data_IF_759057123031
#
_entry.id   IF_759057123031
#
_cell.length_a   1.000
_cell.length_b   1.000
_cell.length_c   1.000
_cell.angle_alpha   90.00
_cell.angle_beta   90.00
_cell.angle_gamma   90.00
#
_symmetry.space_group_name_H-M   'P 1'
#
loop_
_entity.id
_entity.type
_entity.pdbx_description
1 polymer ?
#
# COMPACT_ATOMS: atom_id res chain seq x y z
N UNK A 1 -21.06 -19.29 -9.40
CA UNK A 1 -19.28 -18.16 -9.09
C UNK A 1 -18.08 -19.26 -8.31
N UNK A 2 -17.47 -19.40 -9.01
CA UNK A 2 -15.60 -19.69 -8.85
C UNK A 2 -16.02 -20.02 -7.06
N UNK A 3 -15.44 -20.84 -6.08
CA UNK A 3 -15.37 -19.98 -4.85
C UNK A 3 -13.82 -19.68 -4.63
N UNK A 4 -12.87 -19.79 -5.65
CA UNK A 4 -11.22 -19.80 -5.10
C UNK A 4 -11.36 -18.04 -5.11
N UNK A 5 -11.62 -18.02 -6.79
CA UNK A 5 -11.67 -16.28 -7.82
C UNK A 5 -12.45 -15.61 -7.72
N UNK A 6 -14.07 -15.90 -7.25
CA UNK A 6 -14.89 -15.28 -7.32
C UNK A 6 -15.51 -14.89 -9.24
N UNK A 7 -15.12 -15.51 -9.57
CA UNK A 7 -15.36 -15.34 -11.27
C UNK A 7 -16.61 -15.96 -11.56
N UNK A 8 -17.51 -15.39 -12.85
CA UNK A 8 -18.89 -16.33 -12.86
C UNK A 8 -18.38 -17.55 -13.68
N UNK A 9 -18.21 -18.37 -13.49
CA UNK A 9 -18.73 -19.85 -14.46
C UNK A 9 -19.80 -19.57 -15.38
N UNK A 10 -20.57 -18.52 -16.03
CA UNK A 10 -21.26 -18.69 -16.99
C UNK A 10 -22.69 -17.35 -16.51
N UNK A 11 -23.85 -17.53 -16.83
CA UNK A 11 -24.58 -16.73 -16.31
C UNK A 11 -24.96 -16.86 -14.98
N UNK A 12 -24.83 -15.34 -13.99
CA UNK A 12 -24.88 -15.60 -12.63
C UNK A 12 -26.06 -14.41 -12.26
N UNK A 13 -26.91 -14.68 -11.30
CA UNK A 13 -27.93 -13.87 -11.02
C UNK A 13 -26.97 -13.25 -9.53
N UNK A 14 -27.99 -11.94 -8.90
CA UNK A 14 -26.84 -10.91 -8.16
C UNK A 14 -27.77 -11.87 -6.89
N UNK A 15 -27.20 -12.17 -5.55
CA UNK A 15 -27.95 -12.75 -4.91
C UNK A 15 -27.94 -11.64 -3.67
N UNK A 16 -29.20 -11.79 -3.39
CA UNK A 16 -29.75 -10.48 -1.59
C UNK A 16 -28.86 -11.16 -0.81
N UNK A 17 -28.92 -12.98 -0.32
CA UNK A 17 -28.51 -13.10 0.79
C UNK A 17 -27.75 -14.35 -0.03
N UNK A 18 -26.29 -15.01 0.79
CA UNK A 18 -25.69 -16.08 0.06
C UNK A 18 -25.29 -16.79 1.95
N UNK A 19 -25.74 -18.29 1.67
CA UNK A 19 -25.77 -18.87 2.87
C UNK A 19 -24.35 -19.70 2.50
N UNK A 20 -23.25 -19.66 3.50
CA UNK A 20 -21.61 -20.43 2.91
C UNK A 20 -21.31 -21.32 4.65
N UNK A 21 -21.16 -22.53 4.38
CA UNK A 21 -20.92 -23.32 5.03
C UNK A 21 -18.80 -23.33 5.92
N UNK A 22 -18.91 -23.72 6.77
CA UNK A 22 -17.42 -23.87 7.44
C UNK A 22 -16.44 -22.88 7.49
N UNK A 23 -16.46 -22.05 6.09
CA UNK A 23 -15.16 -20.86 5.68
C UNK A 23 -16.45 -20.40 4.72
N UNK A 24 -15.75 -18.92 4.57
CA UNK A 24 -15.84 -18.15 3.85
C UNK A 24 -14.66 -18.48 2.48
N UNK A 25 -14.98 -18.56 1.05
CA UNK A 25 -13.97 -18.25 0.52
C UNK A 25 -14.07 -17.44 -0.30
N UNK A 26 -12.74 -17.47 -1.01
CA UNK A 26 -12.09 -16.09 -1.60
C UNK A 26 -12.86 -15.52 -1.92
N UNK A 27 -13.65 -16.33 -3.15
CA UNK A 27 -14.76 -15.50 -4.01
C UNK A 27 -15.56 -14.88 -3.35
N UNK A 28 -16.24 -14.83 -2.46
CA UNK A 28 -16.87 -13.95 -1.60
C UNK A 28 -16.48 -12.95 -0.92
N UNK A 29 -15.10 -12.92 -1.31
CA UNK A 29 -14.57 -11.68 -0.57
C UNK A 29 -13.62 -10.54 -1.91
N UNK A 30 -13.49 -11.56 -2.84
CA UNK A 30 -12.66 -10.88 -4.01
C UNK A 30 -13.73 -10.52 -5.20
N UNK A 31 -13.92 -9.35 -5.79
CA UNK A 31 -14.90 -9.00 -7.01
C UNK A 31 -14.33 -10.15 -8.36
N UNK A 32 -15.00 -9.98 -9.04
CA UNK A 32 -16.68 -9.86 -9.19
C UNK A 32 -17.41 -10.69 -7.71
N UNK A 33 -17.47 -11.46 -7.36
CA UNK A 33 -17.85 -12.80 -6.42
C UNK A 33 -18.71 -11.60 -5.35
N UNK A 34 -17.78 -10.68 -4.80
CA UNK A 34 -18.23 -10.30 -3.19
C UNK A 34 -19.35 -9.42 -4.14
N UNK A 35 -19.33 -8.77 -5.13
CA UNK A 35 -20.66 -7.81 -5.75
C UNK A 35 -22.08 -8.62 -6.18
N UNK A 36 -21.49 -9.90 -6.20
CA UNK A 36 -22.80 -11.21 -6.67
C UNK A 36 -23.09 -11.69 -5.63
N UNK A 37 -22.63 -11.84 -4.17
CA UNK A 37 -23.16 -12.82 -3.67
C UNK A 37 -24.07 -11.95 -2.31
N UNK A 38 -24.00 -10.80 -2.59
CA UNK A 38 -25.14 -10.00 -1.67
C UNK A 38 -24.39 -10.61 0.07
N UNK A 39 -25.54 -10.36 0.91
CA UNK A 39 -24.98 -10.52 2.33
C UNK A 39 -24.71 -11.86 2.34
N UNK A 40 -23.52 -11.90 3.10
CA UNK A 40 -22.64 -13.87 2.58
C UNK A 40 -23.05 -13.77 4.72
N UNK A 41 -23.00 -15.03 4.60
CA UNK A 41 -23.54 -15.33 5.99
C UNK A 41 -22.80 -16.76 6.49
N UNK A 42 -22.05 -17.15 7.26
CA UNK A 42 -21.45 -18.46 7.63
C UNK A 42 -22.54 -18.80 8.44
N UNK A 43 -22.87 -20.17 8.22
CA UNK A 43 -23.72 -21.15 8.91
C UNK A 43 -22.57 -22.08 9.64
N UNK A 44 -22.63 -22.33 10.69
CA UNK A 44 -21.83 -23.53 11.54
C UNK A 44 -23.10 -24.68 11.29
N UNK A 45 -21.98 -25.82 10.73
CA UNK A 45 -22.35 -27.40 10.54
C UNK A 45 -21.33 -28.84 11.42
N UNK A 46 -21.06 -27.79 12.34
CA UNK A 46 -20.26 -28.63 13.25
C UNK A 46 -18.69 -29.45 12.82
N UNK A 47 -18.50 -28.92 11.41
CA UNK A 47 -17.12 -28.98 10.86
C UNK A 47 -15.85 -28.27 11.89
N UNK A 48 -15.46 -29.29 12.63
CA UNK A 48 -14.06 -28.69 13.54
C UNK A 48 -13.16 -27.95 13.10
N UNK A 49 -12.60 -26.94 13.65
CA UNK A 49 -11.35 -26.48 12.81
C UNK A 49 -10.64 -27.02 12.62
N UNK A 50 -10.20 -28.29 13.31
CA UNK A 50 -8.65 -29.07 13.13
C UNK A 50 -8.39 -29.57 12.06
N UNK A 51 -9.74 -29.62 11.02
CA UNK A 51 -9.92 -30.48 10.23
C UNK A 51 -8.75 -29.12 8.91
N UNK A 52 -8.82 -27.89 8.80
CA UNK A 52 -7.84 -27.20 8.27
C UNK A 52 -6.80 -27.33 8.38
N UNK A 53 -5.58 -28.42 9.58
CA UNK A 53 -4.48 -28.63 9.76
C UNK A 53 -4.10 -29.75 8.59
N UNK A 54 -5.08 -30.21 7.77
CA UNK A 54 -5.34 -31.64 7.33
C UNK A 54 -5.08 -30.97 5.82
N UNK A 55 -5.68 -29.97 5.40
CA UNK A 55 -5.70 -29.13 4.15
C UNK A 55 -4.39 -28.26 3.61
N UNK A 56 -3.50 -28.92 3.17
CA UNK A 56 -2.77 -28.34 1.85
C UNK A 56 -3.16 -26.88 0.92
N UNK A 57 -2.65 -25.85 0.60
CA UNK A 57 -2.65 -24.35 0.03
C UNK A 57 -3.69 -24.03 0.19
N UNK A 58 -4.03 -23.96 1.34
CA UNK A 58 -4.95 -23.25 2.40
C UNK A 58 -4.73 -21.33 2.36
N UNK A 59 -5.74 -21.11 1.43
CA UNK A 59 -5.80 -19.18 1.95
C UNK A 59 -6.08 -18.73 3.82
N UNK A 60 -5.17 -18.04 4.28
CA UNK A 60 -6.35 -17.91 5.67
C UNK A 60 -6.83 -16.91 4.95
N UNK A 61 -8.48 -17.35 5.06
CA UNK A 61 -9.13 -16.00 4.58
C UNK A 61 -10.14 -15.83 5.89
N UNK A 62 -10.12 -14.60 6.07
CA UNK A 62 -10.23 -14.02 7.58
C UNK A 62 -11.74 -14.08 7.65
N UNK A 63 -12.77 -14.80 8.53
CA UNK A 63 -13.76 -15.44 8.51
C UNK A 63 -15.05 -14.23 9.04
N UNK A 64 -14.17 -13.32 10.03
CA UNK A 64 -15.33 -12.40 10.42
C UNK A 64 -14.71 -11.32 10.99
N UNK A 65 -15.37 -9.83 11.02
CA UNK A 65 -14.94 -9.13 11.68
C UNK A 65 -14.03 -9.27 13.06
N UNK A 66 -13.90 -10.09 13.83
CA UNK A 66 -12.49 -10.77 14.62
C UNK A 66 -11.08 -10.84 14.11
N UNK A 67 -10.91 -10.81 12.54
CA UNK A 67 -9.91 -10.81 11.84
C UNK A 67 -8.74 -9.42 12.33
N UNK A 68 -10.03 -8.12 12.74
CA UNK A 68 -9.30 -7.13 13.11
C UNK A 68 -8.41 -7.56 14.39
N UNK A 69 -9.15 -8.79 15.30
CA UNK A 69 -8.01 -8.65 16.35
C UNK A 69 -6.77 -9.30 16.20
N UNK A 70 -6.57 -10.15 14.66
CA UNK A 70 -5.47 -10.96 14.41
C UNK A 70 -4.00 -10.25 13.94
N UNK A 71 -4.03 -8.59 13.49
CA UNK A 71 -3.20 -7.90 13.82
C UNK A 71 -3.19 -7.14 14.67
N UNK A 72 -4.38 -6.80 14.97
CA UNK A 72 -4.06 -5.32 16.07
C UNK A 72 -3.18 -5.52 17.10
N UNK A 73 -2.42 -6.50 17.61
CA UNK A 73 -1.62 -6.80 18.35
C UNK A 73 0.14 -6.50 17.57
N UNK A 74 -0.03 -6.17 16.27
CA UNK A 74 0.85 -5.72 16.00
C UNK A 74 1.26 -4.40 15.86
N UNK A 75 -0.06 -3.33 15.83
CA UNK A 75 -0.23 -2.11 15.62
C UNK A 75 0.19 -1.20 16.94
N UNK A 76 1.28 -0.60 16.38
CA UNK A 76 2.40 0.13 17.38
C UNK A 76 1.56 0.80 18.33
N UNK A 77 1.08 0.99 19.76
CA UNK A 77 0.22 1.63 20.27
C UNK A 77 1.59 3.20 20.79
N UNK A 78 0.51 4.37 20.79
CA UNK A 78 1.58 5.05 21.04
C UNK A 78 1.66 5.29 22.79
N UNK A 79 3.17 5.19 23.22
CA UNK A 79 3.50 5.60 24.80
C UNK A 79 3.10 6.79 25.17
N UNK A 80 2.43 6.44 26.55
CA UNK A 80 2.00 7.68 26.93
C UNK A 80 2.86 8.81 27.36
N UNK A 81 4.42 8.46 27.34
CA UNK A 81 5.34 9.33 27.68
C UNK A 81 6.43 9.18 26.58
N UNK A 82 5.41 8.76 24.98
CA UNK A 82 6.04 8.80 24.20
C UNK A 82 6.48 10.13 23.16
N UNK A 83 7.60 10.51 22.56
CA UNK A 83 6.90 11.76 21.69
C UNK A 83 6.95 11.37 20.26
N UNK A 84 6.83 12.61 19.42
CA UNK A 84 6.16 12.22 17.99
C UNK A 84 7.58 11.14 17.29
N UNK A 85 8.78 11.68 17.67
CA UNK A 85 9.87 11.01 16.86
C UNK A 85 9.74 9.73 16.83
N UNK A 86 9.39 9.20 18.04
CA UNK A 86 9.31 8.10 18.58
C UNK A 86 8.20 6.87 17.49
N UNK A 87 6.88 8.09 17.05
CA UNK A 87 5.96 7.11 15.84
C UNK A 87 6.60 7.62 14.37
N UNK A 88 7.87 7.79 14.15
CA UNK A 88 8.92 7.93 12.78
C UNK A 88 8.28 9.03 11.90
N UNK A 89 8.83 9.31 10.97
CA UNK A 89 8.33 10.42 10.31
C UNK A 89 8.23 9.68 8.46
N UNK A 90 6.95 10.17 8.03
CA UNK A 90 6.89 9.39 6.85
C UNK A 90 7.31 10.89 5.80
N UNK A 91 8.10 10.89 4.93
CA UNK A 91 8.54 11.55 3.68
C UNK A 91 7.32 10.59 2.62
N UNK A 92 6.74 12.05 1.88
CA UNK A 92 5.72 11.58 0.73
C UNK A 92 6.40 12.47 -0.83
N UNK A 93 6.64 11.82 -1.60
CA UNK A 93 7.14 12.59 -2.68
C UNK A 93 6.17 13.29 -3.84
N UNK A 94 6.18 14.51 -3.81
CA UNK A 94 4.63 15.12 -4.58
C UNK A 94 5.59 15.00 -5.90
N UNK A 95 4.06 15.04 -6.72
CA UNK A 95 4.26 15.46 -8.17
C UNK A 95 4.24 17.02 -8.57
N UNK A 96 4.06 17.16 -9.99
CA UNK A 96 4.32 18.99 -10.14
C UNK A 96 3.47 19.31 -9.66
N UNK A 97 3.15 20.82 -9.96
CA UNK A 97 2.30 21.74 -9.58
C UNK A 97 0.69 21.54 -10.02
N UNK A 98 0.62 20.85 -11.11
CA UNK A 98 -0.58 20.55 -11.68
C UNK A 98 -1.45 19.38 -10.97
N UNK A 99 -0.46 18.57 -10.23
CA UNK A 99 -0.76 17.07 -9.82
C UNK A 99 -0.55 16.43 -8.22
N UNK A 100 -0.43 17.26 -7.23
CA UNK A 100 -0.02 17.56 -6.10
C UNK A 100 -0.62 16.87 -5.08
N UNK A 101 -2.38 16.24 -5.51
CA UNK A 101 -3.18 16.24 -4.83
C UNK A 101 -3.38 14.90 -4.30
N UNK A 102 -2.76 13.64 -5.16
CA UNK A 102 -2.29 12.56 -4.54
C UNK A 102 -1.40 12.31 -3.38
N UNK A 103 -0.30 13.21 -2.92
CA UNK A 103 0.92 13.19 -2.46
C UNK A 103 0.21 13.97 -1.32
N UNK A 104 -0.73 15.08 -1.39
CA UNK A 104 -1.19 15.85 -0.18
C UNK A 104 -2.53 14.98 0.41
N UNK A 105 -3.21 13.49 0.00
CA UNK A 105 -4.10 13.11 0.48
C UNK A 105 -3.29 11.56 1.07
N UNK A 106 -2.04 11.26 0.45
CA UNK A 106 -1.31 10.38 0.94
C UNK A 106 -0.67 10.91 2.52
N UNK A 107 -0.15 12.08 2.44
CA UNK A 107 0.88 12.46 3.30
C UNK A 107 -0.42 12.93 4.53
N UNK A 108 -1.23 13.21 4.47
CA UNK A 108 -2.46 13.02 5.33
C UNK A 108 -3.13 11.98 6.45
N UNK A 109 -3.27 10.84 5.21
CA UNK A 109 -3.49 9.83 5.44
C UNK A 109 -1.90 8.93 6.58
N UNK A 110 -0.67 9.53 6.12
CA UNK A 110 0.02 8.99 7.04
C UNK A 110 0.14 10.08 8.40
N UNK A 111 -0.61 10.97 8.76
CA UNK A 111 -0.43 11.72 10.06
C UNK A 111 -1.43 11.40 10.13
N UNK A 112 -2.57 10.82 10.03
CA UNK A 112 -4.15 10.34 10.70
C UNK A 112 -3.70 8.27 10.87
N UNK A 113 -3.33 7.89 10.53
CA UNK A 113 -2.76 6.37 11.07
C UNK A 113 -1.73 6.39 12.29
N UNK A 114 -1.29 7.44 12.15
CA UNK A 114 -0.32 7.87 13.20
C UNK A 114 1.23 8.17 13.64
N UNK A 115 1.75 8.26 11.87
CA UNK A 115 2.58 9.03 11.69
C UNK A 115 3.69 9.64 12.56
N UNK A 116 4.41 10.23 13.53
CA UNK A 116 4.52 11.26 14.33
C UNK A 116 4.85 12.05 13.80
N UNK A 117 5.96 12.49 12.79
CA UNK A 117 5.92 13.23 11.88
C UNK A 117 5.70 13.45 10.03
N UNK A 118 5.25 14.08 9.31
CA UNK A 118 5.27 13.78 7.73
C UNK A 118 5.62 15.35 7.58
N UNK A 119 6.68 15.18 5.92
CA UNK A 119 7.04 15.88 4.93
C UNK A 119 6.38 15.39 3.52
N UNK A 120 5.92 16.24 3.21
CA UNK A 120 5.77 16.42 1.99
C UNK A 120 7.06 17.12 0.80
N UNK A 121 7.89 15.63 0.42
CA UNK A 121 9.19 16.20 -0.43
C UNK A 121 8.41 16.83 -1.72
N UNK A 122 8.80 18.46 -2.16
CA UNK A 122 8.19 19.00 -3.58
C UNK A 122 8.86 19.46 -4.14
N UNK A 123 8.82 18.79 -5.71
CA UNK A 123 9.46 19.47 -6.72
C UNK A 123 9.14 21.42 -6.40
N UNK A 124 10.37 22.17 -7.26
CA UNK A 124 10.01 23.70 -6.71
C UNK A 124 9.24 24.90 -7.46
N UNK A 125 8.49 23.95 -8.51
CA UNK A 125 7.22 24.70 -9.34
C UNK A 125 5.71 23.94 -8.74
N UNK A 126 5.67 22.79 -7.48
CA UNK A 126 4.92 22.61 -6.95
C UNK A 126 4.59 22.96 -5.59
N UNK A 127 5.88 23.45 -4.85
CA UNK A 127 5.44 24.60 -3.84
C UNK A 127 4.64 25.27 -3.15
N UNK A 128 4.22 25.91 -4.06
CA UNK A 128 3.51 27.19 -3.90
C UNK A 128 1.85 26.48 -3.66
N UNK A 129 2.03 25.07 -4.47
CA UNK A 129 0.50 24.54 -4.85
C UNK A 129 0.21 23.38 -3.30
N UNK A 130 1.03 22.71 -2.99
CA UNK A 130 1.31 22.30 -1.87
C UNK A 130 1.17 22.98 -0.23
N UNK A 131 1.99 23.93 -0.32
CA UNK A 131 2.17 25.17 0.86
C UNK A 131 0.67 25.64 1.59
N UNK A 132 -0.12 25.98 0.02
CA UNK A 132 -1.34 26.42 0.05
C UNK A 132 -2.80 25.18 1.28
N UNK A 133 -1.93 24.50 0.78
CA UNK A 133 -2.79 22.92 1.24
C UNK A 133 -2.66 22.46 2.45
N UNK A 134 -0.98 22.83 2.93
CA UNK A 134 -0.81 22.14 4.07
C UNK A 134 -1.07 22.68 5.51
N UNK A 135 -1.09 22.29 6.60
CA UNK A 135 -1.00 22.77 7.61
C UNK A 135 0.30 22.50 9.23
N UNK A 136 -0.41 21.25 9.42
CA UNK A 136 0.71 20.04 10.01
C UNK A 136 1.56 19.69 9.35
N UNK A 137 1.59 19.20 8.02
CA UNK A 137 2.46 18.15 7.33
C UNK A 137 3.45 19.65 6.46
N UNK A 138 4.93 19.01 7.21
CA UNK A 138 5.79 19.60 6.41
C UNK A 138 5.80 19.71 5.15
N UNK A 139 6.67 20.66 4.94
CA UNK A 139 7.14 20.92 3.10
C UNK A 139 8.49 21.22 3.03
N UNK A 140 8.99 20.45 1.96
CA UNK A 140 10.65 20.17 1.81
C UNK A 140 10.74 20.76 0.53
N UNK A 141 11.22 21.19 -0.21
CA UNK A 141 11.58 21.88 -1.37
C UNK A 141 12.50 20.75 -2.17
N UNK A 142 12.62 19.58 -3.15
CA UNK A 142 13.48 19.53 -3.66
C UNK A 142 14.11 19.26 -5.33
N UNK A 143 15.31 19.20 -5.74
CA UNK A 143 15.84 19.04 -7.20
C UNK A 143 15.57 18.02 -7.58
N UNK A 144 14.48 17.73 -8.40
CA UNK A 144 14.30 16.06 -9.22
C UNK A 144 15.41 16.31 -10.05
N UNK A 145 16.08 14.47 -9.86
CA UNK A 145 15.35 13.45 -9.38
C UNK A 145 16.54 13.74 -7.78
N UNK A 146 17.94 13.94 -8.17
CA UNK A 146 18.60 13.61 -6.73
C UNK A 146 18.45 14.25 -5.58
N UNK A 147 18.12 15.32 -5.52
CA UNK A 147 17.33 16.31 -4.05
C UNK A 147 16.69 14.70 -3.31
N UNK A 148 15.96 13.76 -3.91
CA UNK A 148 15.39 12.71 -2.88
C UNK A 148 16.50 12.30 -2.09
N UNK A 149 17.43 12.17 -2.51
CA UNK A 149 19.02 11.66 -1.29
C UNK A 149 19.07 12.83 -0.33
N UNK A 150 19.23 13.94 -0.71
CA UNK A 150 18.98 15.04 0.62
C UNK A 150 17.83 14.99 1.42
N UNK A 151 16.90 14.58 0.75
CA UNK A 151 15.79 14.63 1.87
C UNK A 151 15.43 13.46 2.57
N UNK A 152 15.84 12.12 1.90
CA UNK A 152 16.33 10.80 2.64
C UNK A 152 17.20 11.12 3.79
N UNK A 153 18.79 11.91 3.47
CA UNK A 153 19.59 12.03 4.31
C UNK A 153 19.51 11.99 6.27
N UNK A 154 18.69 12.51 6.26
CA UNK A 154 18.07 12.36 8.05
C UNK A 154 17.39 11.22 7.89
N UNK A 155 18.46 10.76 9.06
CA UNK A 155 17.81 8.92 9.13
C UNK A 155 16.55 9.07 10.11
N UNK A 156 15.74 9.99 10.67
CA UNK A 156 14.77 10.47 11.22
C UNK A 156 13.47 9.89 10.59
N UNK A 157 14.20 10.03 8.93
CA UNK A 157 13.10 10.29 7.99
C UNK A 157 12.90 8.67 7.45
N UNK A 158 12.06 7.73 8.35
CA UNK A 158 12.36 6.37 8.13
C UNK A 158 11.10 5.64 7.11
N UNK A 159 10.23 6.37 6.70
CA UNK A 159 9.50 5.90 5.65
C UNK A 159 9.50 6.36 4.53
N UNK A 160 9.16 6.26 3.36
CA UNK A 160 8.73 7.24 1.79
C UNK A 160 7.93 6.39 0.93
N UNK A 161 7.47 7.22 0.86
CA UNK A 161 5.75 6.73 -0.21
C UNK A 161 6.37 7.38 -1.66
N UNK A 162 6.35 7.12 -2.56
CA UNK A 162 7.04 7.65 -3.86
C UNK A 162 6.06 7.51 -5.20
N UNK A 163 5.62 7.65 -6.13
CA UNK A 163 5.12 7.26 -7.68
C UNK A 163 3.64 7.93 -7.96
N UNK A 164 3.05 8.53 -7.24
CA UNK A 164 1.54 9.05 -7.58
C UNK A 164 2.12 10.48 -8.33
N UNK A 165 2.01 10.95 -9.34
CA UNK A 165 2.31 11.47 -9.91
C UNK A 165 3.76 11.72 -10.22
N UNK A 166 4.53 10.95 -10.06
CA UNK A 166 6.12 11.17 -10.16
C UNK A 166 6.70 11.78 -11.77
N UNK A 167 5.44 11.08 -12.89
CA UNK A 167 5.80 10.97 -14.03
C UNK A 167 6.00 9.52 -14.33
N UNK A 168 6.10 8.64 -15.61
CA UNK A 168 6.60 7.61 -15.91
C UNK A 168 7.95 8.11 -16.97
N UNK A 169 8.81 6.89 -16.23
CA UNK A 169 10.31 7.01 -17.33
C UNK A 169 11.54 7.26 -16.36
N UNK A 170 12.61 7.83 -17.04
CA UNK A 170 14.08 7.46 -16.31
C UNK A 170 14.27 8.56 -15.01
N UNK A 171 13.36 10.09 -15.04
CA UNK A 171 13.66 10.28 -13.75
C UNK A 171 13.00 9.62 -12.44
N UNK A 172 11.83 9.26 -12.53
CA UNK A 172 11.02 7.84 -11.61
C UNK A 172 12.43 6.93 -10.98
N UNK A 173 12.63 6.55 -12.27
CA UNK A 173 13.24 5.31 -11.83
C UNK A 173 14.42 5.55 -10.73
N UNK A 174 15.36 6.99 -11.26
CA UNK A 174 16.52 7.06 -10.85
C UNK A 174 15.82 7.56 -9.12
N UNK A 175 15.06 8.20 -8.92
CA UNK A 175 14.24 8.37 -7.58
C UNK A 175 14.32 7.24 -6.73
N UNK A 176 13.33 6.68 -7.17
CA UNK A 176 13.14 4.50 -6.93
C UNK A 176 14.39 4.42 -6.43
N UNK A 177 15.21 4.06 -7.28
CA UNK A 177 16.66 3.57 -6.87
C UNK A 177 17.53 4.11 -5.78
N UNK A 178 16.90 5.46 -5.68
CA UNK A 178 17.86 6.29 -4.52
C UNK A 178 16.57 5.82 -3.42
N UNK A 179 15.63 5.99 -2.89
CA UNK A 179 14.97 5.81 -2.27
C UNK A 179 14.96 4.23 -1.31
N UNK A 180 15.15 3.38 -2.77
CA UNK A 180 15.46 1.76 -2.71
C UNK A 180 16.74 1.72 -1.84
N UNK A 181 17.82 2.77 -2.34
CA UNK A 181 19.15 2.63 -1.38
C UNK A 181 19.25 3.17 0.09
N UNK A 182 17.98 3.91 0.31
CA UNK A 182 18.11 5.05 1.28
C UNK A 182 17.76 3.71 2.97
N UNK A 183 17.92 4.13 3.83
CA UNK A 183 17.41 3.33 5.21
C UNK A 183 15.61 3.31 5.30
N UNK A 184 15.19 4.69 4.51
CA UNK A 184 13.65 4.50 5.03
C UNK A 184 13.13 3.13 4.22
N UNK A 185 12.04 2.85 5.08
CA UNK A 185 10.88 1.77 4.16
C UNK A 185 10.16 2.03 3.10
N UNK A 186 9.67 2.15 2.27
CA UNK A 186 9.07 2.21 1.13
C UNK A 186 7.72 2.03 0.80
N UNK A 187 7.23 2.83 -0.14
CA UNK A 187 6.02 2.73 -0.41
C UNK A 187 6.19 3.12 -1.96
N UNK A 188 5.71 1.77 -3.05
CA UNK A 188 6.25 2.08 -4.10
C UNK A 188 4.65 2.30 -4.88
N UNK A 189 3.99 3.27 -5.83
CA UNK A 189 2.87 3.11 -6.25
C UNK A 189 2.96 4.17 -7.54
N UNK A 190 1.57 3.89 -8.64
CA UNK A 190 1.35 4.44 -9.63
C UNK A 190 2.59 4.48 -10.45
N UNK A 191 3.35 5.76 -10.92
CA UNK A 191 4.05 5.80 -12.16
C UNK A 191 5.71 4.97 -11.22
N UNK A 192 5.79 4.81 -10.05
CA UNK A 192 7.17 4.13 -9.97
C UNK A 192 7.12 3.11 -9.59
N UNK A 193 6.12 2.09 -9.91
CA UNK A 193 5.56 0.83 -11.06
C UNK A 193 5.31 1.17 -12.39
N UNK A 194 4.95 1.67 -12.82
CA UNK A 194 4.91 2.02 -13.88
C UNK A 194 5.73 2.20 -14.98
N UNK A 195 7.00 2.72 -14.29
CA UNK A 195 8.22 2.96 -14.94
C UNK A 195 9.23 1.69 -15.00
N UNK A 196 8.76 0.73 -14.21
CA UNK A 196 9.48 -0.38 -14.23
C UNK A 196 8.59 -1.65 -15.39
N UNK A 197 7.31 -0.88 -15.79
CA UNK A 197 6.82 -1.79 -17.23
C UNK A 197 7.96 -2.78 -17.83
N UNK A 198 7.32 -4.06 -18.13
CA UNK A 198 8.32 -4.76 -18.86
C UNK A 198 10.17 -5.16 -18.16
N UNK A 199 10.14 -4.38 -16.83
CA UNK A 199 11.44 -4.61 -16.33
C UNK A 199 11.15 -4.94 -14.75
N UNK A 200 10.86 -5.79 -14.78
CA UNK A 200 10.27 -5.75 -13.40
C UNK A 200 11.57 -6.76 -12.52
N UNK A 201 12.09 -7.65 -13.29
CA UNK A 201 13.87 -8.33 -12.76
C UNK A 201 14.63 -6.54 -12.31
N UNK A 202 14.92 -6.17 -12.71
CA UNK A 202 15.52 -4.83 -12.46
C UNK A 202 14.89 -3.86 -10.88
N UNK A 203 13.66 -4.18 -10.90
CA UNK A 203 12.84 -3.62 -9.88
C UNK A 203 12.83 -4.78 -8.44
N UNK A 204 12.84 -5.86 -8.73
CA UNK A 204 12.83 -6.49 -8.14
C UNK A 204 14.39 -7.34 -7.29
N UNK A 205 15.41 -6.99 -8.26
CA UNK A 205 16.89 -6.95 -7.89
C UNK A 205 16.94 -5.85 -6.88
N UNK A 206 16.61 -4.98 -7.30
CA UNK A 206 17.05 -3.25 -6.32
C UNK A 206 15.98 -4.00 -4.45
N UNK A 207 14.89 -4.25 -4.91
CA UNK A 207 14.18 -4.95 -3.27
C UNK A 207 15.02 -5.75 -2.97
N UNK A 208 15.40 -6.90 -3.44
CA UNK A 208 16.53 -7.99 -2.93
C UNK A 208 17.85 -7.17 -1.96
N UNK A 209 18.58 -6.09 -2.63
CA UNK A 209 19.46 -5.94 -2.14
C UNK A 209 19.27 -5.41 -0.86
N UNK A 210 17.92 -4.83 -0.60
CA UNK A 210 17.67 -4.60 0.80
C UNK A 210 17.67 -5.33 2.09
N UNK A 211 18.70 -5.32 2.49
CA UNK A 211 18.65 -6.18 4.03
C UNK A 211 18.26 -5.75 4.78
N UNK A 212 17.18 -6.16 5.05
CA UNK A 212 15.73 -5.88 6.62
C UNK A 212 15.15 -4.70 6.82
N UNK A 213 14.55 -4.35 5.24
CA UNK A 213 13.76 -2.90 5.17
C UNK A 213 12.36 -3.33 4.56
N UNK A 214 11.33 -2.79 4.84
CA UNK A 214 10.35 -3.04 3.98
C UNK A 214 10.01 -2.29 3.05
N UNK A 215 9.83 -3.17 1.37
CA UNK A 215 8.93 -2.29 0.84
C UNK A 215 7.75 -2.71 0.17
N UNK A 216 6.83 -2.42 0.02
CA UNK A 216 5.44 -2.08 -0.37
C UNK A 216 4.66 -1.86 -1.82
N UNK A 217 4.45 -2.61 -2.74
CA UNK A 217 3.95 -2.37 -3.62
C UNK A 217 2.66 -2.22 -3.76
N UNK A 218 1.93 -0.91 -4.31
CA UNK A 218 0.41 -0.87 -4.07
C UNK A 218 -0.19 -1.27 -5.24
N UNK A 219 0.31 -2.13 -6.40
CA UNK A 219 -0.45 -2.03 -7.82
C UNK A 219 -1.99 -2.38 -7.97
N UNK A 220 -2.59 -1.28 -8.56
CA UNK A 220 -3.98 -2.09 -8.92
C UNK A 220 -3.94 -2.89 -10.22
N UNK A 221 -4.71 -3.67 -10.74
CA UNK A 221 -4.72 -5.08 -11.61
C UNK A 221 -3.92 -4.58 -12.96
N UNK A 222 -4.02 -3.94 -13.49
CA UNK A 222 -3.74 -2.95 -14.89
C UNK A 222 -2.12 -2.62 -14.60
N UNK A 223 -1.69 -2.27 -13.63
CA UNK A 223 -0.04 -1.97 -12.92
C UNK A 223 0.40 -3.45 -12.91
N UNK A 224 -0.14 -4.33 -11.90
CA UNK A 224 -0.33 -5.94 -11.50
C UNK A 224 0.56 -6.10 -12.81
N UNK A 225 -0.18 -6.08 -14.06
CA UNK A 225 -0.04 -7.03 -15.67
C UNK A 225 1.05 -6.24 -15.90
N UNK A 226 1.15 -5.13 -16.16
CA UNK A 226 2.37 -4.52 -16.85
C UNK A 226 3.61 -4.84 -16.53
N UNK A 227 3.77 -4.94 -14.75
CA UNK A 227 4.64 -4.80 -14.33
C UNK A 227 5.78 -6.73 -14.10
N UNK A 228 4.55 -7.44 -13.88
CA UNK A 228 4.28 -8.56 -13.68
C UNK A 228 3.83 -9.71 -15.08
N UNK A 229 3.34 -9.09 -16.53
CA UNK A 229 2.96 -9.87 -17.60
C UNK A 229 1.71 -10.21 -17.19
#
# INVERSE_FOLDING_TARGET
LDGTTGLPLGQVLRATDTVTFFRRKPGHLLMPGRALCGKVTLADIGIPASVLGGISGKLAVANSDADFYHWRGYLPQPRLDGHKYARGHAVVVSGPAHATGAARMAARAALRIGAGLVTVASPHDAVAANAAHLTAIMLHPFDVPSGVADVLADERRNAVLIGPASGVGEETRRMVEIVLASRAAAVLDADALVSYAGDCEALCGLIQRRANRDVVLTPHEGEFRRLFG
#
